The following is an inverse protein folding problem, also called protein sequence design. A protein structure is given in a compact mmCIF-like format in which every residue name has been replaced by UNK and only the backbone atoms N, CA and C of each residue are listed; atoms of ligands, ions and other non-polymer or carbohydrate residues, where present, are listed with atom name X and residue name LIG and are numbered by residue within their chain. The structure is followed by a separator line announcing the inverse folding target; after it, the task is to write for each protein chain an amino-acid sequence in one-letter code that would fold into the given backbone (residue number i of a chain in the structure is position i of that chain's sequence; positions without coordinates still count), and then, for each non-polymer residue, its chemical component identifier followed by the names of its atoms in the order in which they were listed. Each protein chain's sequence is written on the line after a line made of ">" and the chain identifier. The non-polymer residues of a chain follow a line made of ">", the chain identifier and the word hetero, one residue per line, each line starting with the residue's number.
data_IF_267254110627
#
_entry.id   IF_267254110627
#
_cell.length_a   1.000
_cell.length_b   1.000
_cell.length_c   1.000
_cell.angle_alpha   90.00
_cell.angle_beta   90.00
_cell.angle_gamma   90.00
#
_symmetry.space_group_name_H-M   'P 1'
#
loop_
_entity.id
_entity.type
_entity.pdbx_description
1 polymer ?
#
# COMPACT_ATOMS: atom_id res chain seq x y z
N UNK A 1 -34.74 -2.48 0.41
CA UNK A 1 -33.22 -2.79 1.32
C UNK A 1 -32.23 -3.52 0.52
N UNK A 2 -31.49 -3.47 -0.36
CA UNK A 2 -31.32 -4.36 -1.57
C UNK A 2 -29.59 -4.72 -1.03
N UNK A 3 -30.01 -5.97 -0.55
CA UNK A 3 -28.32 -6.27 -0.07
C UNK A 3 -27.70 -6.70 -1.70
N UNK A 4 -26.54 -6.08 -2.29
CA UNK A 4 -26.19 -6.44 -3.83
C UNK A 4 -25.33 -7.91 -3.19
N UNK A 5 -25.94 -9.28 -3.08
CA UNK A 5 -25.02 -10.25 -3.54
C UNK A 5 -24.34 -10.31 -4.59
N UNK A 6 -23.13 -10.05 -4.18
CA UNK A 6 -22.03 -10.23 -5.51
C UNK A 6 -22.17 -12.03 -6.22
N UNK A 7 -21.97 -11.79 -7.78
CA UNK A 7 -22.56 -13.19 -8.06
C UNK A 7 -21.44 -14.34 -7.63
N UNK A 8 -22.04 -15.26 -7.06
CA UNK A 8 -21.73 -16.60 -7.34
C UNK A 8 -21.12 -17.49 -8.67
N UNK A 9 -19.81 -17.05 -8.86
CA UNK A 9 -19.39 -17.45 -10.18
C UNK A 9 -17.92 -17.39 -10.51
N UNK A 10 -17.29 -17.95 -9.32
CA UNK A 10 -15.83 -18.34 -9.72
C UNK A 10 -14.74 -18.79 -8.22
N UNK A 11 -15.63 -19.58 -7.48
CA UNK A 11 -15.45 -20.47 -6.34
C UNK A 11 -15.26 -21.96 -6.56
N UNK A 12 -14.32 -23.02 -6.90
CA UNK A 12 -14.41 -24.15 -6.74
C UNK A 12 -14.85 -24.68 -5.15
N UNK A 13 -14.98 -25.85 -5.22
CA UNK A 13 -15.54 -26.52 -4.14
C UNK A 13 -14.27 -27.57 -3.71
N UNK A 14 -13.72 -27.23 -2.42
CA UNK A 14 -13.18 -28.13 -1.87
C UNK A 14 -13.88 -29.09 -0.64
N UNK A 15 -13.28 -30.53 -0.95
CA UNK A 15 -14.00 -31.62 0.35
C UNK A 15 -12.99 -31.51 1.08
N UNK A 16 -13.52 -31.39 2.67
CA UNK A 16 -12.83 -31.41 4.04
C UNK A 16 -12.06 -33.32 4.17
N UNK A 17 -10.93 -32.92 4.20
CA UNK A 17 -10.35 -34.74 4.38
C UNK A 17 -10.01 -34.23 5.68
N UNK A 18 -10.05 -36.05 6.20
CA UNK A 18 -9.33 -36.38 7.67
C UNK A 18 -8.17 -35.95 8.19
N UNK A 19 -8.25 -34.76 9.30
CA UNK A 19 -7.09 -33.85 9.43
C UNK A 19 -6.88 -33.02 9.26
N UNK A 20 -7.80 -32.18 8.15
CA UNK A 20 -7.65 -31.07 7.17
C UNK A 20 -8.38 -29.76 9.00
N UNK A 21 -8.06 -28.63 8.69
CA UNK A 21 -8.05 -26.97 9.39
C UNK A 21 -8.47 -26.34 8.06
N UNK A 22 -8.71 -25.00 8.87
CA UNK A 22 -8.85 -23.85 7.79
C UNK A 22 -7.67 -23.47 7.52
N UNK A 23 -6.59 -23.71 8.27
CA UNK A 23 -5.03 -22.54 8.48
C UNK A 23 -4.77 -23.93 7.04
N UNK A 24 -5.01 -25.29 7.35
CA UNK A 24 -4.03 -26.63 6.29
C UNK A 24 -4.58 -25.82 5.03
N UNK A 25 -5.48 -26.05 4.93
CA UNK A 25 -6.44 -25.76 3.85
C UNK A 25 -5.92 -24.43 3.08
N UNK A 26 -6.00 -23.60 3.74
CA UNK A 26 -5.85 -22.18 3.28
C UNK A 26 -4.27 -21.92 2.67
N UNK A 27 -3.17 -23.09 3.87
CA UNK A 27 -2.01 -22.94 2.72
C UNK A 27 -1.56 -23.60 1.96
N UNK A 28 -2.69 -24.66 1.43
CA UNK A 28 -2.81 -25.61 0.08
C UNK A 28 -2.90 -24.98 -1.26
N UNK A 29 -3.79 -24.16 -0.92
CA UNK A 29 -4.74 -22.96 -2.18
C UNK A 29 -4.29 -22.12 -2.09
N UNK A 30 -3.09 -21.20 -1.19
CA UNK A 30 -2.62 -19.87 -1.28
C UNK A 30 -3.79 -18.96 -0.90
N UNK A 31 -4.55 -19.30 0.81
CA UNK A 31 -5.93 -18.78 1.12
C UNK A 31 -5.49 -18.62 2.30
N UNK A 32 -5.69 -17.39 3.15
CA UNK A 32 -5.89 -17.23 4.19
C UNK A 32 -6.83 -18.39 4.97
N UNK A 33 -6.45 -18.04 6.19
CA UNK A 33 -7.72 -18.96 6.97
C UNK A 33 -9.17 -17.96 7.27
N UNK A 34 -8.85 -16.46 7.03
CA UNK A 34 -9.93 -16.29 7.61
C UNK A 34 -10.62 -15.75 6.02
N UNK A 35 -9.74 -15.73 4.90
CA UNK A 35 -10.73 -15.56 4.13
C UNK A 35 -11.23 -16.89 3.53
N UNK A 36 -10.85 -18.26 3.88
CA UNK A 36 -11.64 -19.00 3.75
C UNK A 36 -13.10 -19.21 4.98
N UNK A 37 -12.75 -18.74 5.79
CA UNK A 37 -14.27 -18.30 6.98
C UNK A 37 -14.75 -17.38 6.06
N UNK A 38 -14.53 -16.19 5.55
CA UNK A 38 -15.61 -15.27 4.62
C UNK A 38 -16.07 -15.65 3.42
N UNK A 39 -15.21 -16.60 2.91
CA UNK A 39 -15.82 -17.00 1.38
C UNK A 39 -16.88 -18.21 2.30
N UNK A 40 -16.80 -18.97 2.98
CA UNK A 40 -17.95 -20.23 3.16
C UNK A 40 -18.88 -19.58 4.85
N UNK A 41 -18.65 -18.40 5.18
CA UNK A 41 -19.81 -17.76 6.06
C UNK A 41 -19.51 -18.42 7.39
N UNK A 42 -18.29 -19.11 7.59
CA UNK A 42 -17.73 -19.81 9.05
C UNK A 42 -17.46 -18.75 10.10
N UNK A 43 -17.80 -18.68 11.08
CA UNK A 43 -17.55 -17.83 12.54
C UNK A 43 -16.13 -18.14 13.04
N UNK A 44 -16.28 -19.84 13.14
CA UNK A 44 -14.79 -20.21 13.42
C UNK A 44 -14.26 -21.11 12.96
N UNK A 45 -12.53 -22.23 13.68
CA UNK A 45 -12.71 -22.89 12.33
C UNK A 45 -13.13 -24.43 13.02
N UNK A 46 -14.13 -24.71 14.43
CA UNK A 46 -14.99 -25.97 15.07
C UNK A 46 -16.09 -26.00 13.80
N UNK A 47 -16.37 -25.06 12.98
CA UNK A 47 -17.15 -25.15 11.67
C UNK A 47 -16.83 -25.88 10.73
N UNK A 48 -15.85 -26.71 10.72
CA UNK A 48 -14.67 -27.63 9.77
C UNK A 48 -15.15 -28.59 10.17
N UNK A 49 -15.51 -29.75 9.54
CA UNK A 49 -15.30 -31.39 9.53
C UNK A 49 -14.78 -31.90 8.10
N UNK A 50 -14.47 -32.81 8.67
CA UNK A 50 -14.32 -34.45 7.95
C UNK A 50 -15.46 -34.47 6.78
N UNK A 51 -15.09 -34.52 5.70
CA UNK A 51 -16.60 -34.66 4.83
C UNK A 51 -16.94 -33.20 4.17
N UNK A 52 -16.76 -32.17 4.96
CA UNK A 52 -17.51 -31.32 4.38
C UNK A 52 -16.97 -30.40 3.21
N UNK A 53 -17.98 -30.03 2.60
CA UNK A 53 -17.52 -28.97 0.89
C UNK A 53 -17.72 -27.90 1.39
N UNK A 54 -16.17 -27.04 0.90
CA UNK A 54 -16.22 -25.57 1.64
C UNK A 54 -15.43 -24.99 0.01
N UNK A 55 -15.81 -23.86 -0.22
CA UNK A 55 -15.66 -22.98 -1.45
C UNK A 55 -14.11 -22.42 -0.99
N UNK A 56 -13.00 -22.56 -2.07
CA UNK A 56 -12.00 -22.02 -2.49
C UNK A 56 -11.70 -21.28 -3.83
N UNK A 57 -10.82 -20.26 -4.03
CA UNK A 57 -10.66 -19.26 -5.23
C UNK A 57 -9.77 -20.55 -6.28
N UNK A 58 -10.08 -20.47 -7.65
CA UNK A 58 -9.09 -21.53 -8.73
C UNK A 58 -7.42 -21.25 -8.19
N UNK A 59 -7.17 -21.74 -8.92
CA UNK A 59 -5.49 -22.03 -9.30
C UNK A 59 -5.36 -21.23 -10.72
N UNK A 60 -4.09 -20.15 -10.34
CA UNK A 60 -4.06 -19.09 -11.29
C UNK A 60 -2.85 -20.19 -12.44
N UNK A 61 -3.23 -20.53 -13.53
CA UNK A 61 -2.27 -21.09 -14.74
C UNK A 61 -1.71 -20.24 -15.49
N UNK A 62 -0.04 -20.37 -15.46
CA UNK A 62 0.32 -19.37 -15.99
C UNK A 62 0.97 -20.30 -17.36
N UNK A 63 0.91 -19.72 -18.75
CA UNK A 63 0.85 -19.70 -19.99
C UNK A 63 1.48 -18.91 -21.18
N UNK A 64 2.26 -18.79 -21.73
CA UNK A 64 3.07 -17.85 -22.53
C UNK A 64 3.49 -18.57 -23.31
N UNK A 65 3.14 -17.94 -25.37
CA UNK A 65 4.30 -18.04 -26.21
C UNK A 65 4.14 -17.10 -27.12
N UNK A 66 4.89 -16.15 -27.36
CA UNK A 66 4.86 -14.92 -27.94
C UNK A 66 5.08 -15.06 -29.65
N UNK A 67 4.45 -14.52 -30.43
CA UNK A 67 5.11 -13.89 -31.45
C UNK A 67 4.78 -12.64 -32.25
N UNK A 68 5.85 -12.28 -32.53
CA UNK A 68 6.01 -10.30 -32.68
C UNK A 68 5.31 -9.58 -34.06
N UNK A 69 4.58 -8.32 -33.47
CA UNK A 69 4.46 -7.31 -34.77
C UNK A 69 4.58 -5.72 -33.98
N UNK A 70 4.74 -5.32 -34.91
CA UNK A 70 5.35 -3.73 -34.56
C UNK A 70 4.40 -2.99 -34.97
N UNK A 71 4.79 -2.20 -34.02
CA UNK A 71 3.10 -0.86 -33.85
C UNK A 71 3.85 0.49 -33.65
N UNK A 72 2.88 1.73 -34.23
CA UNK A 72 3.64 3.02 -34.55
C UNK A 72 3.44 3.78 -33.39
N UNK A 73 3.45 4.69 -32.67
CA UNK A 73 3.51 5.36 -31.54
C UNK A 73 2.48 6.78 -32.51
N UNK A 74 1.99 7.16 -31.68
CA UNK A 74 0.87 7.91 -31.81
C UNK A 74 0.86 9.28 -30.75
N UNK A 75 1.58 10.32 -30.62
CA UNK A 75 1.79 11.18 -29.66
C UNK A 75 0.57 12.31 -29.30
N UNK A 76 -0.04 12.85 -28.37
CA UNK A 76 -1.30 13.82 -28.08
C UNK A 76 -0.65 14.87 -27.06
N UNK A 77 -1.46 16.36 -27.68
CA UNK A 77 -1.39 17.33 -27.28
C UNK A 77 -1.74 17.82 -26.21
N UNK A 78 -1.99 18.16 -25.15
CA UNK A 78 -2.50 18.11 -23.88
C UNK A 78 -2.27 19.59 -23.10
N UNK A 79 -3.40 20.58 -22.46
CA UNK A 79 -3.04 21.33 -22.02
C UNK A 79 -3.13 21.65 -20.51
N UNK A 80 -2.55 21.77 -19.66
CA UNK A 80 -2.64 21.05 -17.82
C UNK A 80 -3.66 22.44 -17.32
N UNK A 81 -4.93 21.73 -16.78
CA UNK A 81 -6.10 22.19 -16.42
C UNK A 81 -5.54 22.58 -14.98
N UNK A 82 -7.07 23.38 -14.59
CA UNK A 82 -6.30 23.55 -12.53
C UNK A 82 -7.02 22.07 -12.16
N UNK A 83 -5.89 21.69 -11.23
CA UNK A 83 -6.22 20.25 -10.47
C UNK A 83 -5.64 18.94 -11.10
N UNK A 84 -4.95 19.49 -12.36
CA UNK A 84 -4.07 18.21 -12.81
C UNK A 84 -2.80 17.85 -11.88
N UNK A 85 -2.46 16.66 -12.09
CA UNK A 85 -1.45 16.45 -12.22
C UNK A 85 -0.88 15.59 -13.41
N UNK A 86 0.92 15.34 -13.07
CA UNK A 86 1.33 14.82 -14.39
C UNK A 86 1.03 13.24 -14.14
N UNK A 87 0.60 12.55 -13.22
CA UNK A 87 0.39 11.59 -12.66
C UNK A 87 -1.35 11.51 -13.11
N UNK A 88 -2.56 12.23 -13.04
CA UNK A 88 -3.86 11.56 -13.53
C UNK A 88 -3.56 11.90 -15.11
N UNK A 89 -2.98 12.97 -15.68
CA UNK A 89 -2.82 12.99 -17.40
C UNK A 89 -1.97 11.93 -17.61
N UNK A 90 -1.31 10.82 -17.06
CA UNK A 90 -0.43 9.73 -17.59
C UNK A 90 -1.49 8.61 -17.76
N UNK A 91 -2.22 8.92 -16.20
CA UNK A 91 -3.33 7.78 -16.44
C UNK A 91 -4.61 7.99 -17.59
N UNK A 92 -5.19 8.94 -17.69
CA UNK A 92 -5.77 9.51 -18.93
C UNK A 92 -5.45 8.54 -20.04
N UNK A 93 -4.52 9.14 -20.57
CA UNK A 93 -3.84 8.78 -21.70
C UNK A 93 -3.02 7.52 -21.69
N UNK A 94 -3.25 6.93 -20.92
CA UNK A 94 -2.47 5.13 -20.76
C UNK A 94 -0.60 5.37 -21.04
N UNK A 95 -0.01 6.42 -20.75
CA UNK A 95 1.62 6.67 -20.42
C UNK A 95 1.73 6.42 -19.01
N UNK A 96 3.55 6.82 -18.94
CA UNK A 96 3.84 7.20 -17.44
C UNK A 96 4.40 8.54 -17.15
N UNK A 97 4.51 9.02 -16.14
CA UNK A 97 4.59 10.42 -15.49
C UNK A 97 6.53 10.30 -16.26
N UNK A 98 6.82 9.37 -15.98
CA UNK A 98 8.18 9.27 -16.23
C UNK A 98 8.11 10.05 -17.87
N UNK A 99 7.69 8.95 -18.96
CA UNK A 99 7.67 8.92 -20.44
C UNK A 99 7.07 10.80 -20.91
N UNK A 100 6.03 11.17 -20.17
CA UNK A 100 5.85 12.81 -20.26
C UNK A 100 6.89 13.34 -19.95
N UNK A 101 7.40 13.22 -18.75
CA UNK A 101 8.89 14.17 -18.20
C UNK A 101 10.31 13.82 -19.11
N UNK A 102 10.28 12.89 -19.67
CA UNK A 102 10.94 12.81 -20.86
C UNK A 102 11.03 13.52 -22.06
N UNK A 103 9.82 13.36 -22.27
CA UNK A 103 9.11 14.15 -23.55
C UNK A 103 9.24 15.57 -23.86
N UNK A 104 8.82 16.18 -22.58
CA UNK A 104 8.34 17.41 -22.60
C UNK A 104 9.78 18.14 -21.43
N UNK A 105 10.76 17.58 -21.02
CA UNK A 105 12.30 17.68 -20.67
C UNK A 105 11.72 18.18 -18.90
N UNK A 106 10.90 17.91 -18.61
CA UNK A 106 10.36 17.86 -16.93
C UNK A 106 11.43 17.30 -16.26
N UNK A 107 12.10 18.38 -15.45
CA UNK A 107 12.63 17.74 -14.21
C UNK A 107 12.00 17.15 -12.47
N UNK A 108 11.19 18.44 -12.53
CA UNK A 108 10.18 17.84 -11.64
C UNK A 108 8.94 17.62 -11.91
N UNK A 109 8.16 16.34 -11.89
CA UNK A 109 7.08 15.92 -12.00
C UNK A 109 5.88 16.88 -11.23
N UNK A 110 6.04 17.22 -10.05
CA UNK A 110 5.12 17.86 -9.18
C UNK A 110 5.20 18.96 -9.36
N UNK A 111 5.84 20.01 -10.70
CA UNK A 111 6.07 21.41 -10.97
C UNK A 111 5.06 21.17 -12.29
N UNK A 112 3.65 21.45 -12.34
CA UNK A 112 3.41 21.57 -13.74
C UNK A 112 2.57 22.76 -13.32
N UNK A 113 2.19 23.93 -14.49
CA UNK A 113 1.66 25.09 -14.51
C UNK A 113 0.25 24.73 -15.19
N UNK A 114 -0.82 25.51 -14.60
CA UNK A 114 -2.42 25.83 -15.32
C UNK A 114 -1.44 26.16 -16.86
N UNK A 115 -2.41 25.99 -17.81
CA UNK A 115 -2.26 26.39 -19.14
C UNK A 115 -0.73 25.69 -19.67
N UNK A 116 0.31 24.72 -18.97
CA UNK A 116 1.48 24.28 -19.66
C UNK A 116 1.41 23.14 -20.61
N UNK A 117 1.41 23.23 -22.05
CA UNK A 117 1.59 22.46 -23.18
C UNK A 117 1.99 21.23 -22.27
N UNK A 118 2.23 20.03 -22.43
CA UNK A 118 2.43 18.38 -22.77
C UNK A 118 2.14 17.94 -24.14
N UNK A 119 3.12 17.24 -24.03
CA UNK A 119 2.95 15.92 -24.93
C UNK A 119 3.45 14.84 -24.43
N UNK A 120 2.00 14.31 -24.71
CA UNK A 120 1.81 12.81 -23.81
C UNK A 120 1.87 11.89 -25.28
N UNK A 121 2.97 11.23 -24.60
CA UNK A 121 3.15 9.85 -26.00
C UNK A 121 2.47 8.88 -25.43
N UNK A 122 1.75 8.75 -26.73
CA UNK A 122 1.08 7.33 -27.42
C UNK A 122 1.05 6.14 -26.60
N UNK A 123 0.28 5.23 -26.28
CA UNK A 123 0.47 3.96 -25.58
C UNK A 123 1.34 3.36 -26.98
N UNK A 124 2.47 2.55 -26.38
CA UNK A 124 3.14 1.45 -26.68
C UNK A 124 2.79 0.47 -25.74
N UNK A 125 1.36 -0.48 -26.02
CA UNK A 125 1.72 -1.97 -25.59
C UNK A 125 2.31 -2.88 -26.25
N UNK A 126 3.65 -2.65 -26.12
CA UNK A 126 4.58 -3.90 -26.26
C UNK A 126 5.57 -3.28 -25.29
N UNK A 127 6.52 -4.37 -24.25
CA UNK A 127 7.35 -4.52 -23.71
C UNK A 127 8.62 -5.47 -24.44
N UNK A 128 9.42 -4.97 -23.62
CA UNK A 128 11.03 -5.53 -23.69
C UNK A 128 12.53 -4.51 -24.02
N UNK A 129 12.83 -4.26 -22.93
CA UNK A 129 13.26 -4.63 -21.60
C UNK A 129 15.53 -4.16 -21.94
N UNK A 130 16.15 -3.69 -21.05
CA UNK A 130 17.06 -3.45 -20.72
C UNK A 130 17.49 -2.86 -19.24
N UNK A 131 17.83 -3.13 -17.96
CA UNK A 131 18.22 -2.62 -16.68
C UNK A 131 17.73 -2.02 -16.15
N UNK A 132 16.63 -1.74 -15.40
CA UNK A 132 16.28 -1.43 -13.92
C UNK A 132 14.64 -1.60 -13.85
N UNK A 133 14.56 -2.62 -13.24
CA UNK A 133 13.28 -3.04 -12.66
C UNK A 133 12.91 -1.68 -11.48
N UNK A 134 11.91 -0.40 -12.02
CA UNK A 134 12.12 0.52 -11.21
C UNK A 134 10.62 -0.05 -10.30
N UNK A 135 10.94 -0.23 -8.83
CA UNK A 135 9.79 -0.36 -8.13
C UNK A 135 9.02 1.37 -7.35
N UNK A 136 9.15 1.87 -8.56
CA UNK A 136 8.72 3.28 -8.04
C UNK A 136 7.34 3.38 -8.16
N UNK A 137 5.95 1.91 -8.30
CA UNK A 137 5.17 2.08 -8.26
C UNK A 137 4.11 0.44 -7.91
N UNK A 138 3.55 0.55 -6.45
CA UNK A 138 2.88 -0.71 -6.30
C UNK A 138 1.70 -0.49 -7.44
N UNK A 139 1.20 -1.63 -7.53
CA UNK A 139 0.16 -2.01 -8.70
C UNK A 139 -1.15 -2.52 -7.32
N UNK A 140 -2.79 -2.49 -7.80
CA UNK A 140 -4.03 -2.82 -7.12
C UNK A 140 -3.67 -4.27 -7.28
N UNK A 141 -3.46 -5.25 -8.11
CA UNK A 141 -2.84 -6.47 -8.36
C UNK A 141 -1.55 -6.42 -7.13
N UNK A 142 -0.96 -6.28 -6.94
CA UNK A 142 -0.05 -6.37 -5.68
C UNK A 142 -0.41 -6.37 -4.37
N UNK A 143 -1.03 -5.20 -4.63
CA UNK A 143 -1.83 -4.92 -3.09
C UNK A 143 -2.51 -5.35 -2.91
N UNK A 144 -3.74 -5.86 -3.49
CA UNK A 144 -4.84 -7.28 -3.42
C UNK A 144 -4.38 -8.62 -3.48
N UNK A 145 -3.09 -9.04 -3.64
CA UNK A 145 -2.25 -10.15 -3.71
C UNK A 145 -1.53 -10.03 -1.74
N UNK A 146 -1.12 -8.70 -0.89
CA UNK A 146 -0.80 -8.61 -0.32
C UNK A 146 -2.18 -8.66 1.08
N UNK A 147 -3.35 -8.89 0.37
CA UNK A 147 -4.57 -8.93 0.94
C UNK A 147 -4.86 -7.73 1.82
N UNK A 148 -4.28 -6.28 0.94
CA UNK A 148 -4.59 -5.11 1.52
C UNK A 148 -6.21 -4.62 1.55
N UNK A 149 -6.94 -4.19 2.75
CA UNK A 149 -8.44 -3.62 2.53
C UNK A 149 -8.66 -2.79 2.23
N UNK A 150 -8.16 -1.64 1.33
CA UNK A 150 -8.45 -0.09 0.46
C UNK A 150 -7.26 -0.33 -0.48
N UNK A 151 -7.91 -0.75 -1.82
CA UNK A 151 -7.17 -0.33 -2.38
C UNK A 151 -7.61 0.76 -3.76
N UNK A 152 -8.44 1.66 -3.42
CA UNK A 152 -9.58 2.46 -3.83
C UNK A 152 -8.48 3.29 -4.59
N UNK A 153 -9.02 4.19 -5.55
CA UNK A 153 -7.63 4.74 -6.55
C UNK A 153 -7.06 6.02 -5.70
N UNK A 154 -7.61 6.52 -4.56
CA UNK A 154 -7.12 7.81 -3.37
C UNK A 154 -5.78 6.85 -2.94
N UNK A 155 -6.77 5.58 -2.55
CA UNK A 155 -5.44 5.10 -1.35
C UNK A 155 -4.28 4.94 -1.69
N UNK A 156 -4.04 4.46 -3.84
CA UNK A 156 -3.18 3.52 -4.63
C UNK A 156 -2.55 4.85 -4.78
N UNK A 157 -3.11 6.18 -4.88
CA UNK A 157 -2.25 7.41 -5.09
C UNK A 157 -1.47 8.08 -4.38
N UNK A 158 -2.46 7.45 -2.60
CA UNK A 158 -1.29 8.28 -1.93
C UNK A 158 -0.01 7.22 -1.57
N UNK A 159 -0.46 6.21 -1.68
CA UNK A 159 0.68 4.92 -1.58
C UNK A 159 1.28 4.85 -2.80
N UNK A 160 1.62 5.39 -3.84
CA UNK A 160 2.97 5.42 -4.94
C UNK A 160 3.43 6.82 -4.80
N UNK A 161 2.55 7.77 -5.04
CA UNK A 161 3.37 9.26 -3.86
C UNK A 161 3.80 8.81 -3.05
N UNK A 162 3.73 8.65 -2.20
CA UNK A 162 4.58 7.78 -0.82
C UNK A 162 5.90 7.24 -1.49
N UNK A 163 5.95 6.68 -1.98
CA UNK A 163 6.68 5.22 -2.68
C UNK A 163 7.61 6.34 -3.49
N UNK A 164 7.37 7.15 -4.11
CA UNK A 164 7.88 7.93 -4.73
C UNK A 164 8.68 9.11 -3.78
N UNK A 165 7.95 9.55 -3.39
CA UNK A 165 8.40 10.87 -2.72
C UNK A 165 9.48 10.78 -1.60
N UNK A 166 9.57 9.62 -1.47
CA UNK A 166 10.65 8.73 -0.03
C UNK A 166 11.35 7.91 -0.31
N UNK A 167 11.31 7.84 -2.24
CA UNK A 167 12.36 7.04 -2.30
C UNK A 167 12.20 5.32 -2.38
N UNK A 168 11.03 4.66 -1.82
CA UNK A 168 11.16 3.43 -1.31
C UNK A 168 11.07 3.07 -2.56
N UNK A 169 12.23 2.69 -3.49
CA UNK A 169 12.08 1.99 -5.11
C UNK A 169 12.94 0.87 -4.73
N UNK A 170 13.73 0.69 -3.56
CA UNK A 170 14.37 -0.60 -3.61
C UNK A 170 13.21 -1.85 -3.69
N UNK A 171 13.88 -2.72 -3.73
CA UNK A 171 13.20 -4.27 -3.96
C UNK A 171 13.18 -4.75 -2.14
N UNK A 172 14.30 -4.84 -1.67
CA UNK A 172 14.49 -4.46 0.10
C UNK A 172 13.64 -3.83 0.50
N UNK A 173 13.43 -2.24 0.31
CA UNK A 173 12.87 -0.95 1.06
C UNK A 173 11.34 -1.40 1.00
N UNK A 174 10.62 -1.62 -0.15
CA UNK A 174 9.13 -1.57 -0.87
C UNK A 174 8.59 -3.34 -0.32
N UNK A 175 9.44 -4.15 0.16
CA UNK A 175 8.98 -5.19 0.67
C UNK A 175 8.92 -5.37 2.06
N UNK A 176 10.14 -4.06 3.09
CA UNK A 176 10.06 -4.04 4.33
C UNK A 176 8.73 -3.66 4.85
N UNK A 177 8.93 -2.12 4.22
CA UNK A 177 7.77 -1.28 4.23
C UNK A 177 5.86 -1.45 4.13
N UNK A 178 5.57 -2.06 3.16
CA UNK A 178 5.06 -2.95 2.77
C UNK A 178 4.30 -3.50 4.13
N UNK A 179 5.30 -4.61 4.51
CA UNK A 179 5.06 -5.64 5.36
C UNK A 179 5.14 -5.16 7.03
N UNK A 180 5.42 -4.03 7.28
CA UNK A 180 5.73 -3.28 8.51
C UNK A 180 4.08 -2.45 8.56
N UNK A 181 3.71 -1.85 7.80
CA UNK A 181 2.31 -1.51 7.13
C UNK A 181 0.98 -1.84 7.57
N UNK A 182 1.55 -3.41 6.95
CA UNK A 182 0.74 -4.53 7.05
C UNK A 182 0.23 -4.89 8.43
N UNK A 183 1.31 -4.68 9.35
CA UNK A 183 1.39 -5.20 10.87
C UNK A 183 0.75 -4.00 11.51
N UNK A 184 1.39 -3.03 11.09
CA UNK A 184 0.74 -1.83 12.30
C UNK A 184 -1.00 -1.16 12.17
N UNK A 185 -1.25 -1.52 10.66
CA UNK A 185 -2.73 -1.22 10.23
C UNK A 185 -3.63 -2.19 10.04
N UNK A 186 -2.87 -3.68 10.21
CA UNK A 186 -4.01 -4.64 10.38
C UNK A 186 -4.57 -4.90 8.64
N UNK A 187 -3.43 -4.80 7.65
CA UNK A 187 -3.49 -4.93 6.30
C UNK A 187 -4.35 -3.60 5.60
N UNK A 188 -4.27 -2.43 6.36
CA UNK A 188 -4.44 -0.98 6.03
C UNK A 188 -6.24 -1.11 6.71
N UNK A 189 -6.33 -1.51 7.62
CA UNK A 189 -7.97 -1.54 8.49
C UNK A 189 -8.14 -0.50 9.37
N UNK A 190 -7.02 -0.21 9.96
CA UNK A 190 -7.16 1.03 10.90
C UNK A 190 -5.83 1.79 10.16
N UNK A 191 -6.30 3.15 9.59
CA UNK A 191 -5.13 4.25 9.62
C UNK A 191 -5.18 4.74 10.72
N UNK A 192 -5.94 4.66 12.14
CA UNK A 192 -5.89 5.34 13.68
C UNK A 192 -5.68 4.24 14.37
N UNK A 193 -4.71 5.01 15.07
CA UNK A 193 -4.72 4.27 16.93
C UNK A 193 -5.67 4.14 17.48
N UNK A 194 -6.59 2.40 17.33
CA UNK A 194 -7.09 2.44 18.68
C UNK A 194 -7.82 2.99 19.64
N UNK A 195 -6.47 2.66 20.58
CA UNK A 195 -6.78 3.71 21.59
C UNK A 195 -7.12 5.36 21.86
N UNK A 196 -7.48 5.55 22.94
CA UNK A 196 -7.72 7.06 23.11
C UNK A 196 -6.85 8.62 22.55
N UNK A 197 -5.82 7.86 23.03
CA UNK A 197 -4.69 8.98 22.90
C UNK A 197 -4.38 9.48 24.02
N UNK A 198 -5.64 9.66 25.11
CA UNK A 198 -5.74 10.56 26.16
C UNK A 198 -4.32 10.42 27.00
N UNK A 199 -3.64 8.89 26.71
CA UNK A 199 -2.49 8.36 27.58
C UNK A 199 -0.73 10.05 26.74
N UNK A 200 -1.47 10.41 25.79
CA UNK A 200 -0.37 11.27 25.50
C UNK A 200 -0.45 12.67 25.68
N UNK A 201 -1.56 13.29 26.34
CA UNK A 201 -2.19 14.29 26.77
C UNK A 201 -1.09 15.03 27.70
N UNK A 202 -0.76 16.05 27.59
CA UNK A 202 0.23 17.18 28.17
C UNK A 202 2.01 16.34 27.95
N UNK A 203 1.66 15.33 27.43
CA UNK A 203 3.42 14.75 26.88
C UNK A 203 3.92 15.69 26.35
N UNK A 204 5.21 16.56 27.25
CA UNK A 204 5.94 17.59 26.01
C UNK A 204 7.10 16.61 25.13
N UNK A 205 7.06 15.61 25.13
CA UNK A 205 8.21 15.05 24.89
C UNK A 205 7.46 14.54 23.31
N UNK A 206 6.45 15.06 23.49
CA UNK A 206 5.77 14.68 21.99
C UNK A 206 5.02 15.77 21.19
N UNK A 207 5.44 17.32 22.28
CA UNK A 207 4.69 18.01 22.02
C UNK A 207 3.21 18.80 22.61
N UNK A 208 2.77 17.43 22.89
CA UNK A 208 1.07 17.98 23.55
C UNK A 208 1.35 18.80 24.83
N UNK A 209 1.06 19.99 24.47
CA UNK A 209 1.25 21.11 25.65
C UNK A 209 -0.12 21.78 25.42
N UNK A 210 -1.01 21.63 24.24
CA UNK A 210 -2.11 22.15 24.69
C UNK A 210 -3.24 21.24 25.27
N UNK A 211 -4.39 21.89 25.65
CA UNK A 211 -5.42 20.53 25.77
C UNK A 211 -6.32 20.09 24.90
N UNK A 212 -6.31 18.87 24.58
CA UNK A 212 -6.81 17.91 23.62
C UNK A 212 -6.15 17.59 22.69
N UNK A 213 -4.74 17.83 22.85
CA UNK A 213 -3.74 17.61 21.83
C UNK A 213 -3.22 16.09 21.95
N UNK A 214 -3.09 14.98 22.89
CA UNK A 214 -3.38 13.63 23.18
C UNK A 214 -4.28 12.93 22.19
N UNK A 215 -5.63 12.82 22.03
CA UNK A 215 -6.53 12.51 21.59
C UNK A 215 -6.44 12.87 19.91
N UNK A 216 -5.52 14.46 19.54
CA UNK A 216 -6.44 15.10 18.60
C UNK A 216 -4.48 14.54 17.59
N UNK A 217 -3.89 14.24 18.79
CA UNK A 217 -2.45 13.87 17.73
C UNK A 217 -2.05 12.42 18.19
N UNK A 218 -2.88 11.09 18.21
CA UNK A 218 -2.43 10.30 18.39
C UNK A 218 -2.17 9.62 16.96
N UNK A 219 -1.76 8.21 16.78
CA UNK A 219 -1.06 7.61 16.10
C UNK A 219 -2.20 7.80 14.88
N UNK A 220 -1.36 8.26 13.90
CA UNK A 220 -2.28 8.53 12.15
C UNK A 220 -1.19 7.70 11.35
N UNK A 221 -2.01 6.87 10.43
CA UNK A 221 -1.81 6.41 9.00
C UNK A 221 -1.13 5.27 9.84
N UNK A 222 -0.79 4.17 8.63
CA UNK A 222 -0.27 3.02 8.81
C UNK A 222 0.73 2.41 9.14
N UNK A 223 2.14 3.65 9.73
CA UNK A 223 2.76 3.21 10.64
C UNK A 223 3.34 5.29 11.11
N UNK A 224 3.23 4.72 12.48
CA UNK A 224 4.18 6.27 13.71
C UNK A 224 3.93 7.37 13.40
N UNK A 225 2.91 7.97 12.87
CA UNK A 225 2.77 9.61 12.95
C UNK A 225 2.14 9.84 14.41
N UNK A 226 2.74 9.78 15.76
CA UNK A 226 2.14 10.20 17.18
C UNK A 226 2.64 11.75 17.53
N UNK A 227 1.94 12.40 18.39
CA UNK A 227 2.14 13.60 18.91
C UNK A 227 2.25 15.18 18.13
N UNK A 228 2.22 16.02 18.84
CA UNK A 228 1.96 17.30 18.10
C UNK A 228 2.95 17.73 17.24
N UNK A 229 4.17 17.63 17.92
CA UNK A 229 5.19 17.47 17.16
C UNK A 229 5.51 17.40 15.55
N UNK A 230 5.59 16.02 15.76
CA UNK A 230 5.40 15.39 14.35
C UNK A 230 4.59 15.43 13.81
N UNK A 231 2.93 15.71 13.80
CA UNK A 231 2.25 16.23 12.91
C UNK A 231 2.56 17.60 12.34
N UNK A 232 3.15 18.36 12.98
CA UNK A 232 3.66 19.74 12.84
C UNK A 232 4.64 19.82 11.63
N UNK A 233 5.51 18.66 12.14
CA UNK A 233 6.49 18.10 11.20
C UNK A 233 6.45 17.57 9.40
N UNK A 234 5.39 16.94 9.84
CA UNK A 234 4.18 16.36 8.60
C UNK A 234 3.78 17.22 7.58
N UNK A 235 3.05 18.37 8.42
CA UNK A 235 1.95 19.19 7.51
C UNK A 235 3.26 20.06 7.27
N UNK A 236 4.17 20.72 8.02
CA UNK A 236 5.61 21.46 6.92
C UNK A 236 6.12 20.89 5.68
N UNK A 237 6.59 19.43 6.31
CA UNK A 237 7.14 19.30 4.44
C UNK A 237 5.95 18.71 3.55
N UNK A 238 4.51 18.51 3.91
CA UNK A 238 3.77 18.05 3.11
C UNK A 238 3.36 19.55 2.18
N UNK A 239 3.49 20.23 3.11
CA UNK A 239 2.82 21.97 2.78
C UNK A 239 1.24 22.06 2.99
N UNK A 240 0.82 21.02 4.11
CA UNK A 240 -0.43 21.57 4.13
C UNK A 240 -1.15 21.56 5.79
N UNK A 241 -1.67 22.80 6.31
CA UNK A 241 -1.72 23.40 7.32
C UNK A 241 -2.77 22.32 8.03
N UNK A 242 -3.79 21.72 7.26
CA UNK A 242 -4.97 20.72 7.19
C UNK A 242 -4.65 19.66 8.26
N UNK A 243 -3.17 19.09 7.96
CA UNK A 243 -2.76 17.83 9.18
C UNK A 243 -2.72 18.29 10.43
N UNK A 244 -2.36 19.27 11.17
CA UNK A 244 -2.69 19.64 12.08
C UNK A 244 -4.17 19.78 12.65
N UNK A 245 -5.18 19.39 12.01
CA UNK A 245 -6.56 19.27 12.03
C UNK A 245 -6.50 18.04 12.77
N UNK A 246 -5.44 17.14 12.78
CA UNK A 246 -5.03 15.74 13.37
C UNK A 246 -5.67 14.37 12.96
N UNK A 247 -5.56 13.33 13.80
CA UNK A 247 -5.70 12.43 13.27
C UNK A 247 -6.58 11.58 11.91
N UNK A 248 -7.79 12.32 12.43
CA UNK A 248 -8.09 12.27 11.58
C UNK A 248 -8.36 12.50 10.22
N UNK A 249 -7.97 13.74 9.85
CA UNK A 249 -7.57 14.45 8.39
C UNK A 249 -6.33 13.28 7.88
N UNK A 250 -4.83 13.07 8.99
CA UNK A 250 -4.21 12.22 8.13
C UNK A 250 -4.12 11.08 7.83
N UNK A 251 -5.61 10.16 8.81
CA UNK A 251 -5.87 9.24 8.37
C UNK A 251 -7.16 8.94 7.09
N UNK A 252 -7.29 9.85 6.71
CA UNK A 252 -8.21 10.46 5.14
C UNK A 252 -7.51 10.83 3.68
N UNK A 253 -6.58 11.33 4.38
CA UNK A 253 -5.96 11.98 2.97
C UNK A 253 -4.60 11.36 2.97
N UNK A 254 -3.89 11.01 4.01
CA UNK A 254 -2.44 10.69 3.76
C UNK A 254 -1.77 9.30 5.08
N UNK A 255 -2.69 8.01 4.74
CA UNK A 255 -1.96 7.34 5.42
C UNK A 255 -0.61 6.57 5.28
N UNK A 256 -0.66 6.54 4.08
CA UNK A 256 1.03 6.04 3.30
C UNK A 256 1.79 7.16 3.44
N UNK A 257 1.33 8.36 3.04
CA UNK A 257 2.89 9.52 2.73
C UNK A 257 3.01 10.06 4.23
N UNK A 258 2.23 9.85 5.41
CA UNK A 258 2.69 9.61 7.08
C UNK A 258 3.28 8.47 7.24
N UNK A 259 3.11 7.44 6.91
CA UNK A 259 4.22 6.27 7.67
C UNK A 259 5.53 6.67 6.54
N UNK A 260 5.36 6.89 5.16
CA UNK A 260 7.06 7.02 4.30
C UNK A 260 7.92 8.32 4.93
N UNK A 261 6.85 9.27 5.61
CA UNK A 261 7.42 10.28 6.55
C UNK A 261 8.51 10.18 7.79
N UNK A 262 7.89 9.22 8.57
CA UNK A 262 8.16 9.05 9.66
C UNK A 262 9.55 7.48 9.10
N UNK A 263 8.83 6.92 7.86
CA UNK A 263 10.22 5.92 7.42
C UNK A 263 11.37 6.76 7.02
N UNK A 264 11.42 7.36 6.20
CA UNK A 264 12.18 8.33 5.66
C UNK A 264 13.22 9.24 6.77
N UNK A 265 12.54 9.89 8.26
CA UNK A 265 13.41 10.23 8.77
C UNK A 265 13.90 9.68 9.65
N UNK A 266 13.93 8.03 9.47
CA UNK A 266 14.61 7.00 10.59
C UNK A 266 15.53 6.38 9.44
N UNK A 267 15.77 6.72 8.65
CA UNK A 267 16.57 6.13 7.51
C UNK A 267 16.28 4.25 7.06
N UNK A 268 15.06 4.05 6.89
CA UNK A 268 15.06 2.80 7.37
C UNK A 268 15.01 2.14 5.49
N UNK A 269 14.83 3.22 4.22
CA UNK A 269 15.68 2.35 2.97
C UNK A 269 16.89 2.10 3.31
N UNK A 270 17.76 2.97 3.98
CA UNK A 270 19.42 2.67 3.95
C UNK A 270 19.57 1.34 4.67
N UNK A 271 18.48 1.46 6.12
CA UNK A 271 18.65 -0.44 6.56
C UNK A 271 18.42 -0.87 6.03
N UNK A 272 16.73 -0.84 4.90
CA UNK A 272 16.94 -2.28 4.40
C UNK A 272 17.39 -2.63 2.83
N UNK A 273 18.02 -1.80 2.19
CA UNK A 273 18.94 -2.02 1.35
C UNK A 273 20.51 -2.31 1.71
N UNK A 274 20.87 -2.02 3.27
CA UNK A 274 21.83 -2.93 3.45
C UNK A 274 21.73 -4.60 3.69
N UNK A 275 20.85 -4.68 3.69
CA UNK A 275 19.96 -6.17 4.05
C UNK A 275 19.64 -6.55 5.13
N UNK A 276 19.13 -5.52 5.84
CA UNK A 276 18.45 -5.62 7.26
C UNK A 276 17.27 -6.79 7.43
N UNK A 277 17.67 -7.58 8.41
CA UNK A 277 16.35 -8.67 8.57
C UNK A 277 14.95 -7.91 9.20
N UNK A 278 14.18 -9.12 9.13
CA UNK A 278 12.66 -8.35 9.65
C UNK A 278 12.84 -8.23 10.96
N UNK A 279 14.06 -8.72 11.74
CA UNK A 279 14.11 -8.43 13.44
C UNK A 279 14.52 -6.98 13.27
N UNK A 280 15.50 -6.89 12.66
CA UNK A 280 16.38 -5.64 12.76
C UNK A 280 15.28 -4.32 12.36
N UNK A 281 14.53 -4.43 11.57
CA UNK A 281 13.31 -3.42 10.61
C UNK A 281 12.42 -3.38 11.99
N UNK A 282 11.80 -4.13 12.45
CA UNK A 282 10.88 -4.62 13.78
C UNK A 282 11.16 -4.02 14.78
N UNK A 283 12.61 -4.01 15.09
CA UNK A 283 13.33 -3.42 16.61
C UNK A 283 13.11 -1.84 16.52
N UNK A 284 13.20 -1.66 15.26
CA UNK A 284 13.34 -0.36 14.70
C UNK A 284 12.25 0.61 14.79
N UNK A 285 10.68 0.04 13.82
CA UNK A 285 10.08 0.32 13.96
C UNK A 285 8.90 0.96 15.56
N UNK A 286 9.60 -0.52 16.19
CA UNK A 286 8.50 -0.77 17.63
C UNK A 286 9.20 -1.04 18.68
N UNK A 287 10.53 -0.50 18.79
CA UNK A 287 11.53 -0.51 19.76
C UNK A 287 11.21 -2.14 20.65
N UNK A 288 10.95 -3.00 20.09
CA UNK A 288 10.66 -4.30 20.66
C UNK A 288 10.54 -5.55 19.47
N UNK A 289 9.98 -6.26 19.86
CA UNK A 289 9.78 -7.84 19.08
C UNK A 289 8.42 -8.23 19.09
N UNK A 290 7.40 -7.62 19.88
CA UNK A 290 5.83 -7.62 19.62
C UNK A 290 5.52 -7.76 18.08
N UNK A 291 4.89 -9.24 17.77
CA UNK A 291 4.45 -9.08 16.03
C UNK A 291 5.11 -9.71 15.53
N UNK A 292 6.56 -9.58 16.04
CA UNK A 292 7.23 -10.45 14.35
C UNK A 292 7.01 -11.24 13.63
N UNK A 293 6.70 -12.81 14.61
CA UNK A 293 6.08 -13.63 13.32
C UNK A 293 5.56 -13.11 12.17
N UNK A 294 4.41 -12.36 12.90
CA UNK A 294 3.25 -11.54 11.78
C UNK A 294 4.29 -10.71 11.04
N UNK A 295 5.07 -10.18 11.18
CA UNK A 295 5.62 -9.35 10.49
C UNK A 295 6.91 -10.32 8.96
N UNK A 296 7.06 -11.29 10.18
CA UNK A 296 7.94 -12.30 8.92
C UNK A 296 7.19 -12.92 7.87
N UNK A 297 5.73 -13.00 8.37
CA UNK A 297 4.64 -13.82 7.34
C UNK A 297 4.59 -12.78 6.70
N UNK A 298 4.10 -11.43 6.97
CA UNK A 298 3.67 -10.52 5.87
C UNK A 298 5.28 -9.96 4.56
N UNK A 299 6.28 -9.99 5.35
CA UNK A 299 7.64 -9.52 4.74
C UNK A 299 7.70 -10.74 3.50
N UNK A 300 7.37 -12.03 4.11
CA UNK A 300 7.25 -13.40 3.05
C UNK A 300 6.49 -13.55 1.68
N UNK A 301 5.40 -12.62 2.40
CA UNK A 301 4.11 -12.84 1.49
C UNK A 301 4.72 -11.37 0.67
N UNK A 302 5.30 -10.33 1.16
CA UNK A 302 5.68 -9.38 0.05
C UNK A 302 7.20 -9.78 -0.66
N UNK A 303 7.96 -10.96 -0.45
CA UNK A 303 8.56 -11.22 -1.47
C UNK A 303 8.48 -12.26 -1.99
N UNK A 304 6.95 -12.68 -2.55
CA UNK A 304 6.57 -12.98 -3.68
C UNK A 304 5.79 -12.25 -4.46
N UNK A 305 5.87 -10.70 -4.31
CA UNK A 305 4.85 -10.20 -4.85
C UNK A 305 5.79 -8.79 -5.50
N UNK A 306 6.40 -8.15 -4.80
CA UNK A 306 7.86 -7.70 -5.25
C UNK A 306 9.21 -8.25 -5.55
#
# INVERSE_FOLDING_TARGET
>A
MLVLLLPIALSFSYKVNKGDTLSTIGRKHFLSKRHLQYLNRLRDDQEVWEGQVIQILPPQQNNNNPSKRQMVKNDVTYVVKSGDTLWNIANAYGTTVQEICNVNGISNPDLIFVGQVLTIPGSSSGGGDSGSVSYDHATVDQMKAMGWFDVSNSNMNDLNSCLQRFGITGRQSIRHFISQCAHESLLGQYTKEIDSGEAYEGLAIYGNTEPGDGPRFKGAGYIQLTGRYNYQQFANFINDGNVMQGVDYVAEHYPWTSAGFWWQANGMNQLCENGASVEEVTYKVNGAYNGLEQRRQYYAQACQIW
#
